data_IF_618514923781
#
_entry.id   IF_618514923781
#
_cell.length_a   1.000
_cell.length_b   1.000
_cell.length_c   1.000
_cell.angle_alpha   90.00
_cell.angle_beta   90.00
_cell.angle_gamma   90.00
#
_symmetry.space_group_name_H-M   'P 1'
#
loop_
_entity.id
_entity.type
_entity.pdbx_description
1 polymer ?
#
# COMPACT_ATOMS: atom_id res chain seq x y z
N UNK A 1 4.23 -40.36 46.25
CA UNK A 1 3.15 -40.90 45.05
C UNK A 1 4.02 -41.09 43.96
N UNK A 2 4.69 -41.89 43.17
CA UNK A 2 5.01 -42.51 42.13
C UNK A 2 4.30 -42.51 40.80
N UNK A 3 4.30 -41.05 40.29
CA UNK A 3 3.12 -40.55 38.85
C UNK A 3 3.20 -41.85 38.20
N UNK A 4 1.91 -42.22 37.27
CA UNK A 4 1.77 -42.98 36.46
C UNK A 4 2.17 -42.63 35.23
N UNK A 5 2.37 -43.66 34.45
CA UNK A 5 3.26 -43.26 32.79
C UNK A 5 2.50 -42.79 32.21
N UNK A 6 0.75 -42.63 32.23
CA UNK A 6 0.01 -41.62 31.72
C UNK A 6 -0.38 -40.51 32.35
N UNK A 7 0.20 -40.55 33.60
CA UNK A 7 0.41 -38.66 33.96
C UNK A 7 1.45 -38.04 33.61
N UNK A 8 2.33 -38.95 33.52
CA UNK A 8 3.89 -38.11 33.38
C UNK A 8 3.34 -37.53 31.24
N UNK A 9 2.89 -38.49 30.87
CA UNK A 9 2.66 -38.24 29.14
C UNK A 9 1.74 -37.28 28.72
N UNK A 10 0.56 -36.87 30.36
CA UNK A 10 -0.36 -35.66 30.02
C UNK A 10 0.45 -34.30 30.54
N UNK A 11 1.37 -34.52 31.69
CA UNK A 11 2.18 -33.67 31.74
C UNK A 11 2.88 -32.74 30.89
N UNK A 12 3.66 -33.82 30.19
CA UNK A 12 4.59 -33.15 28.81
C UNK A 12 3.64 -32.61 27.47
N UNK A 13 2.32 -33.54 27.53
CA UNK A 13 1.18 -32.73 26.07
C UNK A 13 1.30 -31.05 27.14
N UNK A 14 0.73 -30.82 28.24
CA UNK A 14 0.95 -29.45 28.42
C UNK A 14 1.96 -29.23 28.37
N UNK A 15 2.99 -29.45 28.97
CA UNK A 15 4.38 -28.34 28.98
C UNK A 15 4.87 -28.32 27.66
N UNK A 16 4.33 -28.75 26.61
CA UNK A 16 4.61 -28.87 25.61
C UNK A 16 3.66 -27.68 24.39
N UNK A 17 2.51 -27.64 24.94
CA UNK A 17 1.80 -26.85 24.28
C UNK A 17 1.47 -25.58 24.66
N UNK A 18 1.98 -25.52 26.28
CA UNK A 18 2.24 -24.47 27.23
C UNK A 18 3.80 -23.95 26.47
N UNK A 19 4.78 -24.33 25.97
CA UNK A 19 5.80 -24.17 25.20
C UNK A 19 5.37 -23.60 23.69
N UNK A 20 4.65 -24.50 23.42
CA UNK A 20 4.32 -23.64 21.75
C UNK A 20 3.33 -22.32 21.79
N UNK A 21 2.53 -22.00 23.32
CA UNK A 21 2.03 -20.96 23.25
C UNK A 21 2.86 -19.59 23.69
N UNK A 22 3.47 -19.56 24.64
CA UNK A 22 4.59 -18.91 25.04
C UNK A 22 5.50 -18.29 24.13
N UNK A 23 6.08 -19.69 23.01
CA UNK A 23 7.47 -19.10 22.03
C UNK A 23 6.28 -18.51 20.55
N UNK A 24 5.33 -19.06 20.58
CA UNK A 24 4.08 -18.77 19.44
C UNK A 24 3.51 -17.19 19.56
N UNK A 25 3.34 -16.68 21.03
CA UNK A 25 2.37 -15.14 21.32
C UNK A 25 2.98 -14.92 21.93
N UNK A 26 4.26 -14.73 22.66
CA UNK A 26 5.39 -13.75 23.37
C UNK A 26 6.33 -13.59 22.75
N UNK A 27 6.87 -12.07 22.43
CA UNK A 27 8.26 -11.38 22.64
C UNK A 27 8.65 -11.83 23.43
N UNK A 28 10.45 -11.99 22.67
CA UNK A 28 11.71 -12.17 24.25
C UNK A 28 12.06 -10.57 24.30
N UNK A 29 12.65 -10.27 25.26
CA UNK A 29 13.52 -9.38 25.28
C UNK A 29 14.97 -9.62 24.87
N UNK A 30 16.10 -8.46 24.52
CA UNK A 30 15.00 -7.33 24.66
C UNK A 30 14.79 -6.88 23.45
N UNK A 31 14.17 -5.36 23.67
CA UNK A 31 13.02 -4.51 22.85
C UNK A 31 13.89 -3.63 22.73
N UNK A 32 13.89 -2.92 21.46
CA UNK A 32 13.99 -1.66 21.14
C UNK A 32 13.17 -0.32 21.27
N UNK A 33 13.28 0.45 22.47
CA UNK A 33 12.42 1.71 22.69
C UNK A 33 13.55 2.98 21.21
N UNK A 34 12.03 3.55 20.64
CA UNK A 34 12.55 5.26 19.89
C UNK A 34 11.46 6.02 20.86
N UNK A 35 11.77 7.29 21.32
CA UNK A 35 11.40 8.39 21.94
C UNK A 35 10.81 9.01 20.52
N UNK A 36 9.40 9.31 20.53
CA UNK A 36 9.22 10.36 19.70
C UNK A 36 8.49 11.43 20.19
N UNK A 37 8.48 11.84 21.41
CA UNK A 37 8.02 12.71 22.18
C UNK A 37 8.39 13.33 23.68
N UNK A 38 8.00 14.24 24.26
CA UNK A 38 8.58 15.06 25.65
C UNK A 38 9.02 13.69 26.68
N UNK A 39 10.00 13.67 27.20
CA UNK A 39 10.28 13.01 28.30
C UNK A 39 8.63 12.74 29.36
N UNK A 40 8.69 11.37 29.47
CA UNK A 40 7.48 11.58 30.75
C UNK A 40 5.56 10.61 29.76
N UNK A 41 5.63 11.98 28.24
CA UNK A 41 4.83 11.81 27.62
C UNK A 41 3.90 10.34 26.97
N UNK A 42 5.41 9.37 27.54
CA UNK A 42 4.97 7.75 26.87
C UNK A 42 5.06 7.85 24.71
N UNK A 43 5.51 8.92 24.72
CA UNK A 43 4.99 9.11 23.01
C UNK A 43 6.33 8.00 22.50
N UNK A 44 6.14 7.10 22.29
CA UNK A 44 7.43 5.73 21.81
C UNK A 44 6.87 4.69 21.33
N UNK A 45 7.84 4.23 20.00
CA UNK A 45 7.48 3.33 19.49
C UNK A 45 8.43 1.80 20.10
N UNK A 46 7.77 1.06 19.72
CA UNK A 46 8.67 0.07 20.54
C UNK A 46 8.78 -1.37 19.65
N UNK A 47 10.16 -1.30 18.88
CA UNK A 47 10.47 -2.66 18.01
C UNK A 47 10.87 -4.31 18.42
N UNK A 48 11.11 -5.49 18.09
CA UNK A 48 11.76 -6.22 18.37
C UNK A 48 12.49 -6.38 16.97
N UNK A 49 13.50 -6.56 17.21
CA UNK A 49 14.94 -6.15 16.26
C UNK A 49 14.50 -7.37 15.35
N UNK A 50 14.48 -8.76 15.69
CA UNK A 50 14.68 -9.56 14.97
C UNK A 50 13.11 -9.59 13.82
N UNK A 51 12.33 -9.20 14.06
CA UNK A 51 11.04 -8.96 13.62
C UNK A 51 11.01 -7.53 12.53
N UNK A 52 12.01 -6.88 12.64
CA UNK A 52 12.43 -5.93 11.97
C UNK A 52 13.20 -6.11 10.98
N UNK A 53 14.60 -7.10 11.28
CA UNK A 53 15.36 -7.65 10.54
C UNK A 53 14.39 -8.78 9.36
N UNK A 54 13.71 -9.59 9.51
CA UNK A 54 12.92 -10.01 9.28
C UNK A 54 11.92 -9.25 8.19
N UNK A 55 11.84 -7.90 8.39
CA UNK A 55 10.56 -7.03 7.65
C UNK A 55 11.45 -6.35 7.06
N UNK A 56 12.89 -6.35 6.78
CA UNK A 56 13.78 -5.51 6.37
C UNK A 56 14.33 -6.59 4.41
N UNK A 57 13.74 -7.88 5.06
CA UNK A 57 14.23 -8.98 3.85
C UNK A 57 13.16 -8.33 3.01
N UNK A 58 12.15 -8.05 3.30
CA UNK A 58 10.61 -8.04 1.97
C UNK A 58 11.00 -6.55 1.61
N UNK A 59 11.92 -5.83 2.08
CA UNK A 59 12.18 -4.53 1.52
C UNK A 59 13.79 -4.44 0.92
N UNK A 60 13.85 -5.16 0.20
CA UNK A 60 15.33 -5.17 -0.19
C UNK A 60 15.14 -4.46 -1.90
N UNK A 61 16.01 -3.50 -2.06
CA UNK A 61 15.88 -2.97 -3.33
C UNK A 61 16.84 -3.91 -4.53
N UNK A 62 15.82 -4.06 -5.37
CA UNK A 62 16.92 -4.58 -6.73
C UNK A 62 18.17 -4.08 -6.95
N UNK A 63 19.20 -4.49 -7.67
CA UNK A 63 20.27 -3.90 -8.02
C UNK A 63 20.00 -2.58 -9.21
N UNK A 64 20.41 -1.50 -9.36
CA UNK A 64 20.17 -0.69 -10.51
C UNK A 64 21.14 -1.36 -11.23
N UNK A 65 20.21 -1.17 -12.60
CA UNK A 65 20.68 -1.20 -13.83
C UNK A 65 21.84 0.12 -14.32
N UNK A 66 23.28 -0.21 -14.90
CA UNK A 66 24.15 0.78 -15.69
C UNK A 66 22.90 1.91 -16.21
N UNK A 67 23.10 3.70 -15.64
CA UNK A 67 22.76 4.36 -16.49
C UNK A 67 22.88 4.32 -18.45
N UNK A 68 21.90 4.78 -18.51
CA UNK A 68 21.81 4.24 -20.25
C UNK A 68 21.81 6.06 -20.70
N UNK A 69 23.22 6.32 -22.03
CA UNK A 69 23.75 7.37 -22.65
C UNK A 69 21.95 7.86 -23.09
N UNK A 70 22.15 9.42 -22.07
CA UNK A 70 20.92 10.18 -23.12
C UNK A 70 21.25 10.81 -24.32
N UNK A 71 20.43 11.56 -25.08
CA UNK A 71 20.73 12.28 -25.87
C UNK A 71 20.23 11.43 -27.62
N UNK A 72 19.92 11.87 -28.62
CA UNK A 72 19.50 11.28 -30.08
C UNK A 72 20.23 9.81 -30.10
N UNK A 73 19.40 9.13 -31.03
CA UNK A 73 18.05 9.31 -31.25
C UNK A 73 16.78 8.97 -30.21
N UNK A 74 15.78 9.86 -30.17
CA UNK A 74 15.19 9.85 -29.45
C UNK A 74 14.21 8.34 -29.74
N UNK A 75 13.29 8.09 -28.76
CA UNK A 75 12.35 7.02 -28.63
C UNK A 75 10.60 7.57 -30.37
N UNK A 76 11.04 9.22 -30.20
CA UNK A 76 9.66 9.76 -30.67
C UNK A 76 9.70 9.03 -32.22
N UNK A 77 10.78 9.31 -32.37
CA UNK A 77 11.85 9.37 -33.93
C UNK A 77 11.87 8.03 -34.80
N UNK A 78 12.04 6.79 -33.32
CA UNK A 78 12.68 5.73 -34.25
C UNK A 78 11.74 4.71 -33.72
N UNK A 79 10.57 4.66 -33.02
CA UNK A 79 9.80 3.93 -32.40
C UNK A 79 7.97 4.09 -33.10
N UNK A 80 7.31 3.08 -33.27
CA UNK A 80 6.05 3.58 -33.24
C UNK A 80 5.34 3.38 -32.21
N UNK A 81 4.12 4.55 -32.24
CA UNK A 81 2.60 4.49 -30.68
C UNK A 81 3.43 4.89 -29.57
N UNK A 82 5.07 5.30 -29.67
CA UNK A 82 5.20 6.09 -28.21
C UNK A 82 4.30 7.41 -27.85
N UNK A 83 3.52 7.56 -26.96
CA UNK A 83 2.90 8.68 -26.56
C UNK A 83 3.16 9.03 -25.50
N UNK A 84 4.07 8.39 -24.29
CA UNK A 84 4.50 8.98 -23.25
C UNK A 84 6.23 9.12 -22.94
N UNK A 85 6.61 8.16 -23.48
CA UNK A 85 8.31 7.99 -23.05
C UNK A 85 9.25 8.80 -24.45
N UNK A 86 8.30 9.64 -25.20
CA UNK A 86 8.92 10.44 -26.45
C UNK A 86 10.20 10.64 -26.45
N UNK A 87 10.43 11.41 -25.35
CA UNK A 87 11.80 12.07 -25.10
C UNK A 87 12.81 11.56 -24.22
N UNK A 88 12.84 10.80 -24.27
CA UNK A 88 13.65 9.16 -23.89
C UNK A 88 14.72 8.90 -25.21
N UNK A 89 16.17 9.01 -24.98
CA UNK A 89 16.72 8.31 -25.75
C UNK A 89 16.53 6.74 -26.20
N UNK A 90 17.09 6.33 -27.21
CA UNK A 90 16.76 4.66 -27.36
C UNK A 90 17.10 3.80 -26.30
N UNK A 91 18.59 4.13 -26.42
CA UNK A 91 19.08 3.60 -24.78
C UNK A 91 18.38 3.79 -23.75
N UNK A 92 18.40 4.78 -23.08
CA UNK A 92 16.98 4.98 -21.84
C UNK A 92 15.69 4.76 -22.15
N UNK A 93 15.18 4.21 -23.13
CA UNK A 93 13.41 3.18 -23.77
C UNK A 93 14.13 2.06 -23.22
N UNK A 94 14.82 0.97 -23.81
CA UNK A 94 15.71 0.27 -23.88
C UNK A 94 15.70 -0.16 -22.29
N UNK A 95 16.38 0.70 -21.60
CA UNK A 95 16.70 0.04 -20.01
C UNK A 95 15.45 0.38 -18.87
N UNK A 96 14.57 1.25 -19.58
CA UNK A 96 13.60 1.51 -18.57
C UNK A 96 12.61 0.24 -19.14
N UNK A 97 12.60 -0.14 -20.28
CA UNK A 97 11.76 -1.61 -20.39
C UNK A 97 12.06 -2.59 -19.58
N UNK A 98 13.07 -2.71 -19.81
CA UNK A 98 14.24 -3.77 -18.81
C UNK A 98 13.47 -3.83 -17.12
N UNK A 99 14.03 -2.50 -16.49
CA UNK A 99 13.45 -2.19 -15.53
C UNK A 99 12.30 -2.27 -15.17
N UNK A 100 11.08 -2.27 -15.80
CA UNK A 100 9.93 -2.14 -15.69
C UNK A 100 9.31 -3.54 -16.01
N UNK A 101 10.08 -4.76 -16.72
CA UNK A 101 9.92 -6.26 -16.43
C UNK A 101 10.15 -6.49 -15.28
N UNK A 102 11.35 -6.03 -14.85
CA UNK A 102 11.81 -6.77 -13.41
C UNK A 102 11.02 -6.25 -12.05
N UNK A 103 10.69 -5.53 -12.40
CA UNK A 103 9.94 -4.61 -11.61
C UNK A 103 8.12 -5.18 -11.39
N UNK A 104 7.41 -5.49 -12.59
CA UNK A 104 6.11 -6.00 -12.68
C UNK A 104 5.87 -7.53 -12.91
N UNK A 105 6.75 -7.58 -13.69
CA UNK A 105 6.75 -9.25 -14.41
C UNK A 105 7.62 -9.85 -15.15
N UNK A 106 8.62 -9.97 -13.66
CA UNK A 106 10.09 -10.51 -14.02
C UNK A 106 9.78 -12.17 -14.83
N UNK A 107 10.57 -12.74 -15.58
CA UNK A 107 10.67 -13.93 -16.05
C UNK A 107 10.35 -15.06 -14.44
N UNK A 108 10.31 -15.93 -14.70
CA UNK A 108 10.23 -16.98 -13.13
C UNK A 108 10.74 -18.44 -13.84
N UNK A 109 11.51 -18.63 -13.34
CA UNK A 109 12.41 -20.07 -13.55
C UNK A 109 11.73 -21.00 -13.45
N UNK A 110 10.97 -22.28 -14.65
CA UNK A 110 10.03 -23.58 -14.48
C UNK A 110 8.49 -23.09 -13.79
N UNK A 111 8.11 -22.21 -14.92
CA UNK A 111 6.86 -22.23 -14.38
C UNK A 111 5.86 -23.02 -14.51
N UNK A 112 5.01 -22.75 -13.34
CA UNK A 112 4.05 -24.11 -13.34
C UNK A 112 3.16 -23.88 -14.56
N UNK A 113 2.69 -25.08 -14.94
CA UNK A 113 2.12 -25.48 -16.11
C UNK A 113 0.67 -24.18 -16.11
N UNK A 114 0.19 -23.90 -16.96
CA UNK A 114 -0.59 -22.45 -17.12
C UNK A 114 -0.61 -21.16 -16.04
N UNK A 115 0.84 -21.38 -15.65
CA UNK A 115 1.20 -19.73 -15.15
C UNK A 115 1.07 -18.28 -15.99
N UNK A 116 0.45 -17.35 -15.53
CA UNK A 116 0.12 -16.19 -16.68
C UNK A 116 1.66 -15.78 -17.45
N UNK A 117 1.70 -15.25 -18.50
CA UNK A 117 2.56 -14.54 -18.90
C UNK A 117 3.33 -13.61 -18.50
N UNK A 118 5.00 -13.60 -18.94
CA UNK A 118 5.36 -13.02 -17.97
C UNK A 118 7.17 -12.42 -19.01
N UNK A 119 7.40 -11.64 -18.58
CA UNK A 119 8.60 -10.83 -19.58
C UNK A 119 8.05 -9.84 -20.03
N UNK A 120 8.79 -9.70 -21.38
CA UNK A 120 8.18 -8.27 -22.22
C UNK A 120 6.85 -8.71 -22.69
N UNK A 121 6.68 -9.83 -23.36
CA UNK A 121 5.25 -10.77 -23.59
C UNK A 121 4.01 -10.22 -22.67
N UNK A 122 4.36 -10.02 -21.23
CA UNK A 122 3.36 -9.28 -20.53
C UNK A 122 2.29 -8.84 -20.79
N UNK A 123 3.33 -7.60 -21.44
CA UNK A 123 2.42 -6.11 -21.80
C UNK A 123 2.90 -5.90 -23.03
N UNK A 124 3.17 -6.53 -24.37
CA UNK A 124 3.74 -6.58 -25.93
C UNK A 124 2.97 -7.86 -26.38
N UNK A 125 2.14 -7.76 -27.65
CA UNK A 125 2.28 -8.61 -28.62
C UNK A 125 4.06 -8.72 -29.29
N UNK A 126 4.63 -9.94 -29.30
CA UNK A 126 5.25 -10.37 -29.40
C UNK A 126 5.53 -9.75 -31.21
N UNK A 127 4.42 -10.09 -31.82
CA UNK A 127 4.48 -9.95 -33.61
C UNK A 127 4.79 -8.56 -33.71
N UNK A 128 4.21 -7.89 -32.58
CA UNK A 128 4.12 -6.11 -32.99
C UNK A 128 4.22 -5.21 -31.73
N UNK A 129 5.01 -5.24 -31.24
CA UNK A 129 4.77 -3.88 -29.94
C UNK A 129 5.01 -3.09 -30.19
N UNK A 130 4.19 -1.96 -31.20
CA UNK A 130 3.34 -1.07 -31.05
C UNK A 130 2.02 -1.08 -31.00
N UNK A 131 1.46 -2.05 -31.08
CA UNK A 131 0.06 -2.62 -31.19
C UNK A 131 -0.49 -2.40 -29.44
N UNK A 132 -1.82 -1.80 -29.28
CA UNK A 132 -2.16 -1.51 -27.65
C UNK A 132 -3.33 -2.54 -27.62
N UNK A 133 -3.20 -3.98 -28.17
CA UNK A 133 -4.23 -5.48 -28.21
C UNK A 133 -3.80 -5.67 -27.31
N UNK A 134 -2.80 -5.91 -26.40
CA UNK A 134 -2.33 -6.36 -24.72
C UNK A 134 -3.40 -4.85 -23.88
N UNK A 135 -4.51 -5.54 -22.95
CA UNK A 135 -4.61 -4.12 -22.14
C UNK A 135 -3.83 -4.11 -21.25
N UNK A 136 -2.82 -4.90 -20.27
CA UNK A 136 -1.78 -4.27 -19.63
C UNK A 136 -0.77 -3.26 -20.10
N UNK A 137 -1.05 -3.48 -21.56
CA UNK A 137 0.22 -2.14 -21.83
C UNK A 137 -0.50 -0.88 -21.90
N UNK A 138 -1.92 -1.17 -22.19
CA UNK A 138 -2.68 0.10 -21.71
C UNK A 138 -3.05 0.94 -20.75
N UNK A 139 -2.48 -0.37 -19.84
CA UNK A 139 -2.69 -0.36 -18.28
C UNK A 139 -1.08 0.32 -17.96
N UNK A 140 0.06 -0.57 -18.07
CA UNK A 140 1.44 0.09 -18.43
C UNK A 140 1.94 1.71 -18.64
N UNK A 141 0.72 1.52 -19.53
CA UNK A 141 0.79 3.64 -19.87
C UNK A 141 0.06 4.49 -19.09
N UNK A 142 -0.91 4.42 -18.69
CA UNK A 142 -1.15 5.01 -17.50
C UNK A 142 -0.80 4.97 -16.24
N UNK A 143 0.24 3.52 -16.16
CA UNK A 143 1.10 3.79 -14.57
C UNK A 143 2.18 4.10 -14.76
N UNK A 144 2.66 4.64 -15.84
CA UNK A 144 4.09 5.24 -16.13
C UNK A 144 3.71 6.84 -15.69
N UNK A 145 2.13 7.77 -16.26
CA UNK A 145 1.82 8.73 -16.22
C UNK A 145 1.35 8.74 -14.27
N UNK A 146 0.84 7.58 -13.80
CA UNK A 146 0.95 8.05 -12.38
C UNK A 146 1.54 7.85 -11.84
N UNK A 147 2.78 7.46 -11.75
CA UNK A 147 4.13 7.47 -11.68
C UNK A 147 4.95 8.66 -11.07
N UNK A 148 4.82 9.76 -12.79
CA UNK A 148 5.33 10.52 -12.94
C UNK A 148 4.49 11.66 -11.69
N UNK A 149 3.31 11.38 -11.90
CA UNK A 149 2.17 12.28 -11.52
C UNK A 149 2.26 12.59 -9.68
N UNK A 150 3.07 11.16 -9.04
CA UNK A 150 2.98 10.76 -7.98
C UNK A 150 4.33 11.83 -7.62
N UNK A 151 5.40 11.77 -8.45
CA UNK A 151 7.14 12.09 -8.17
C UNK A 151 6.98 13.40 -8.17
N UNK A 152 6.57 14.07 -9.22
CA UNK A 152 6.09 15.24 -9.30
C UNK A 152 5.09 16.12 -8.58
N UNK A 153 4.04 16.04 -8.38
CA UNK A 153 2.88 17.03 -7.14
C UNK A 153 2.44 16.51 -5.97
N UNK A 154 2.91 15.30 -5.56
CA UNK A 154 3.18 14.63 -4.53
C UNK A 154 4.30 14.31 -3.43
N UNK A 155 5.12 15.38 -3.96
CA UNK A 155 6.29 16.16 -2.97
C UNK A 155 6.38 15.96 -1.63
N UNK A 156 5.25 16.43 -1.05
CA UNK A 156 4.64 16.86 0.12
C UNK A 156 4.20 15.50 0.80
N UNK A 157 4.56 14.50 0.43
CA UNK A 157 4.16 13.06 0.67
C UNK A 157 5.43 11.63 0.38
N UNK A 158 5.89 11.84 -1.05
CA UNK A 158 6.99 11.12 -1.20
C UNK A 158 8.46 11.35 -1.15
N UNK A 159 8.47 13.27 -0.78
CA UNK A 159 9.57 13.78 -1.05
C UNK A 159 10.68 13.53 -2.04
N UNK A 160 12.18 13.39 -2.46
CA UNK A 160 12.98 13.40 -3.24
C UNK A 160 12.91 11.85 -3.08
N UNK A 161 12.37 11.00 -2.31
CA UNK A 161 12.75 9.54 -2.34
C UNK A 161 11.95 8.97 -3.50
N UNK A 162 10.64 9.24 -3.96
CA UNK A 162 9.41 9.50 -4.81
C UNK A 162 8.85 8.02 -4.88
N UNK A 163 8.90 7.12 -5.77
CA UNK A 163 7.86 5.97 -6.50
C UNK A 163 8.34 5.50 -7.80
N UNK A 164 8.53 3.86 -7.79
CA UNK A 164 8.82 3.37 -9.09
C UNK A 164 7.93 2.29 -8.79
N UNK A 165 7.93 1.91 -9.89
CA UNK A 165 6.62 0.16 -10.47
C UNK A 165 7.04 -0.28 -9.10
N UNK A 166 8.39 -0.66 -8.80
CA UNK A 166 8.93 -2.08 -8.04
C UNK A 166 8.34 -1.53 -6.35
N UNK A 167 7.84 0.21 -6.36
CA UNK A 167 7.39 0.12 -4.98
C UNK A 167 6.12 -0.54 -4.55
N UNK A 168 5.08 -0.64 -5.39
CA UNK A 168 4.02 -1.50 -5.06
C UNK A 168 4.00 -2.85 -5.60
N UNK A 169 4.67 -3.11 -7.36
CA UNK A 169 4.52 -4.20 -7.82
C UNK A 169 5.55 -5.55 -7.27
N UNK A 170 6.51 -5.32 -6.53
CA UNK A 170 7.60 -5.75 -5.90
C UNK A 170 8.01 -7.26 -6.92
N UNK A 171 7.71 -7.32 -7.99
CA UNK A 171 7.96 -8.68 -9.03
C UNK A 171 6.50 -9.16 -9.14
N UNK A 172 5.44 -8.67 -8.85
CA UNK A 172 3.90 -9.26 -9.14
C UNK A 172 3.26 -8.13 -9.86
N UNK A 173 2.64 -8.75 -10.90
CA UNK A 173 1.93 -7.89 -12.05
C UNK A 173 0.41 -7.68 -11.80
N UNK A 174 -0.17 -8.34 -10.45
CA UNK A 174 -0.45 -7.54 -9.39
C UNK A 174 -0.21 -7.27 -8.45
N UNK A 175 -0.03 -6.06 -7.64
CA UNK A 175 0.13 -5.86 -6.25
C UNK A 175 -0.24 -6.58 -5.27
N UNK A 176 0.15 -6.84 -4.30
CA UNK A 176 0.20 -7.88 -3.51
C UNK A 176 -1.36 -7.39 -2.17
N UNK A 177 -1.17 -6.35 -2.01
CA UNK A 177 -1.50 -5.20 -0.61
C UNK A 177 -2.71 -4.49 -1.61
N UNK A 178 -3.17 -4.87 -2.38
CA UNK A 178 -4.83 -4.12 -3.19
C UNK A 178 -5.87 -4.36 -2.04
N UNK A 179 -6.71 -3.36 -2.74
CA UNK A 179 -8.38 -3.83 -1.97
C UNK A 179 -9.55 -3.43 -3.21
N UNK A 180 -10.55 -4.04 -2.77
CA UNK A 180 -11.96 -3.27 -3.61
C UNK A 180 -12.81 -3.64 -2.69
N UNK A 181 -14.04 -3.07 -3.06
CA UNK A 181 -15.18 -2.79 -2.13
C UNK A 181 -16.10 -4.61 -1.75
N UNK A 182 -15.75 -4.51 0.00
CA UNK A 182 -16.23 -5.72 -0.13
C UNK A 182 -17.60 -6.62 -0.16
N UNK A 183 -18.56 -7.29 -0.85
CA UNK A 183 -19.73 -7.78 -1.55
C UNK A 183 -20.52 -7.02 -0.27
N UNK A 184 -21.89 -6.89 -0.98
CA UNK A 184 -23.16 -5.83 -0.02
C UNK A 184 -23.20 -7.64 0.81
N UNK A 185 -23.58 -8.36 0.74
CA UNK A 185 -23.76 -9.33 1.47
C UNK A 185 -22.54 -10.46 1.94
N UNK A 186 -22.16 -10.60 2.88
CA UNK A 186 -21.28 -11.76 3.06
C UNK A 186 -21.85 -12.86 3.37
N UNK A 187 -22.13 -13.44 2.05
CA UNK A 187 -22.61 -14.88 2.06
C UNK A 187 -22.29 -16.00 3.33
N UNK A 188 -21.20 -16.08 4.19
CA UNK A 188 -20.63 -16.61 4.83
C UNK A 188 -21.61 -16.13 6.46
N UNK A 189 -22.65 -15.14 6.37
CA UNK A 189 -23.62 -15.10 7.52
C UNK A 189 -24.82 -15.37 7.24
N UNK A 190 -25.75 -15.53 8.40
CA UNK A 190 -27.31 -15.85 8.75
C UNK A 190 -28.24 -14.95 7.90
N UNK A 191 -29.35 -15.80 7.23
CA UNK A 191 -30.35 -14.84 6.71
C UNK A 191 -31.04 -13.76 7.61
N UNK A 192 -31.53 -12.72 7.09
CA UNK A 192 -32.54 -12.02 7.70
C UNK A 192 -32.02 -11.11 8.60
N UNK A 193 -32.30 -10.36 9.63
CA UNK A 193 -31.24 -9.22 10.65
C UNK A 193 -29.71 -9.83 10.89
N UNK A 194 -29.46 -10.74 10.30
CA UNK A 194 -27.94 -11.38 10.98
C UNK A 194 -26.93 -11.50 9.68
N UNK A 195 -27.97 -10.95 8.04
CA UNK A 195 -27.05 -10.97 7.48
C UNK A 195 -26.79 -9.58 7.24
N UNK A 196 -26.94 -8.79 8.01
CA UNK A 196 -26.24 -7.30 7.28
C UNK A 196 -25.43 -7.00 8.67
N UNK A 197 -24.08 -7.25 8.18
CA UNK A 197 -22.61 -7.01 9.46
C UNK A 197 -22.33 -5.75 9.80
N UNK A 198 -23.38 -4.84 9.03
CA UNK A 198 -22.99 -3.28 9.34
C UNK A 198 -21.48 -3.03 9.05
N UNK A 199 -20.63 -4.10 8.32
CA UNK A 199 -19.18 -4.48 8.05
C UNK A 199 -18.67 -4.09 8.98
N UNK A 200 -19.19 -4.65 10.31
CA UNK A 200 -17.96 -4.82 11.65
C UNK A 200 -18.26 -5.73 12.46
N UNK A 201 -17.85 -6.23 13.51
CA UNK A 201 -17.82 -7.12 14.35
C UNK A 201 -17.30 -8.65 13.76
N UNK A 202 -16.16 -8.55 13.18
CA UNK A 202 -15.19 -9.13 12.79
C UNK A 202 -13.65 -9.20 12.49
N UNK A 203 -12.88 -9.76 12.95
CA UNK A 203 -11.89 -9.58 13.44
C UNK A 203 -11.34 -9.60 11.98
N UNK A 204 -10.83 -8.38 11.13
CA UNK A 204 -10.30 -8.07 10.13
C UNK A 204 -8.86 -7.49 9.51
N UNK A 205 -7.94 -8.33 8.89
CA UNK A 205 -6.74 -7.32 8.67
C UNK A 205 -6.58 -6.10 8.27
N UNK A 206 -7.71 -5.80 7.68
CA UNK A 206 -7.59 -4.15 7.30
C UNK A 206 -7.91 -3.20 8.60
N UNK A 207 -8.11 -3.90 9.37
CA UNK A 207 -8.39 -2.49 10.93
C UNK A 207 -7.31 -3.30 11.69
N UNK A 208 -6.23 -4.36 11.40
CA UNK A 208 -5.45 -5.02 12.45
C UNK A 208 -5.97 -5.60 13.52
N UNK A 209 -6.81 -7.01 12.73
CA UNK A 209 -7.57 -7.76 13.64
C UNK A 209 -8.29 -7.52 14.78
N UNK A 210 -8.89 -6.17 14.46
CA UNK A 210 -9.68 -5.57 15.52
C UNK A 210 -11.34 -6.01 15.01
N UNK A 211 -12.40 -5.87 15.87
CA UNK A 211 -13.70 -6.01 15.43
C UNK A 211 -13.93 -4.47 15.29
N UNK A 212 -13.61 -3.44 14.71
CA UNK A 212 -13.96 -2.27 14.04
C UNK A 212 -14.68 -2.54 12.55
N UNK A 213 -15.48 -1.23 12.29
CA UNK A 213 -15.70 -1.29 10.75
C UNK A 213 -14.48 -1.57 9.85
N UNK A 214 -14.83 -3.11 8.90
CA UNK A 214 -13.27 -3.10 8.23
C UNK A 214 -13.07 -2.48 6.89
N UNK A 215 -14.34 -2.30 6.48
CA UNK A 215 -14.62 -1.56 5.21
C UNK A 215 -13.63 -0.15 5.09
N UNK A 216 -12.96 0.07 5.88
CA UNK A 216 -12.52 1.68 5.51
C UNK A 216 -12.31 2.34 4.55
N UNK A 217 -11.72 1.52 3.41
CA UNK A 217 -11.40 1.96 2.47
C UNK A 217 -12.42 2.96 1.39
N UNK A 218 -13.57 2.18 1.20
CA UNK A 218 -14.69 2.89 0.17
C UNK A 218 -15.07 4.43 0.95
N UNK A 219 -15.23 4.73 2.33
CA UNK A 219 -15.76 6.16 2.66
C UNK A 219 -14.39 7.07 2.27
N UNK A 220 -13.24 6.60 3.01
CA UNK A 220 -12.11 7.32 3.50
C UNK A 220 -10.90 7.64 2.18
N UNK A 221 -11.52 6.44 1.11
CA UNK A 221 -9.90 6.42 -0.18
C UNK A 221 -10.57 6.77 -1.46
N UNK A 222 -11.78 6.16 -1.59
CA UNK A 222 -13.21 6.32 -2.60
C UNK A 222 -13.73 7.93 -2.76
N UNK A 223 -14.27 7.89 -1.25
CA UNK A 223 -15.70 8.70 -1.49
C UNK A 223 -14.94 9.99 -0.48
N UNK A 224 -14.23 9.99 -0.36
CA UNK A 224 -13.41 11.28 0.34
C UNK A 224 -14.01 12.09 1.83
N UNK A 225 -14.94 11.04 2.58
CA UNK A 225 -15.07 11.23 3.46
C UNK A 225 -14.95 12.15 5.19
N UNK A 226 -15.26 12.43 5.91
CA UNK A 226 -15.04 13.17 6.80
C UNK A 226 -14.21 12.26 7.77
N UNK A 227 -13.18 12.23 7.99
CA UNK A 227 -12.51 11.72 8.77
C UNK A 227 -12.10 12.04 10.39
N UNK A 228 -12.78 13.42 11.07
CA UNK A 228 -12.59 14.21 11.97
C UNK A 228 -13.98 14.15 12.72
N UNK A 229 -14.00 13.78 13.75
CA UNK A 229 -15.14 13.40 14.90
C UNK A 229 -14.96 14.37 16.27
N UNK A 230 -14.08 14.58 16.41
CA UNK A 230 -13.73 16.03 17.75
C UNK A 230 -14.62 17.47 17.37
N UNK A 231 -14.90 17.70 18.47
CA UNK A 231 -15.64 18.80 18.73
C UNK A 231 -14.23 19.97 18.92
N UNK A 232 -14.16 21.33 18.37
CA UNK A 232 -13.83 22.62 18.83
C UNK A 232 -13.73 23.20 19.78
N UNK A 233 -14.74 23.24 20.45
CA UNK A 233 -15.07 23.58 21.96
C UNK A 233 -14.91 22.62 22.66
N UNK A 234 -15.15 22.89 24.28
CA UNK A 234 -14.84 22.33 24.85
C UNK A 234 -16.22 21.89 25.61
N UNK A 235 -17.36 22.43 25.55
CA UNK A 235 -18.99 22.28 25.62
C UNK A 235 -19.44 21.50 24.26
N UNK A 236 -20.89 20.69 24.36
CA UNK A 236 -21.57 20.29 23.11
C UNK A 236 -22.04 21.42 22.14
N UNK A 237 -21.10 21.95 21.88
CA UNK A 237 -21.71 22.98 21.15
C UNK A 237 -21.68 22.60 19.62
N UNK A 238 -22.57 22.59 18.33
CA UNK A 238 -22.27 22.32 17.14
C UNK A 238 -21.93 20.48 16.43
N UNK A 239 -21.04 19.93 17.47
CA UNK A 239 -20.60 18.58 16.70
C UNK A 239 -22.12 17.60 16.49
N UNK A 240 -22.15 16.76 15.26
CA UNK A 240 -23.38 15.83 15.39
C UNK A 240 -22.53 14.95 15.12
N UNK A 241 -21.10 14.88 14.99
CA UNK A 241 -20.50 13.25 14.82
C UNK A 241 -20.91 11.88 15.96
N UNK A 242 -21.35 11.27 15.62
CA UNK A 242 -21.39 9.69 16.29
C UNK A 242 -20.28 9.12 16.99
N UNK A 243 -20.44 8.19 18.01
CA UNK A 243 -19.90 7.38 18.24
C UNK A 243 -19.70 6.08 17.12
N UNK A 244 -20.41 5.72 16.28
CA UNK A 244 -19.89 4.86 15.25
C UNK A 244 -19.01 5.92 13.94
N UNK A 245 -18.95 7.05 13.86
CA UNK A 245 -17.96 7.57 12.83
C UNK A 245 -16.66 7.96 13.56
N UNK A 246 -16.73 7.61 14.98
CA UNK A 246 -15.22 7.74 15.69
C UNK A 246 -14.71 6.16 15.66
N UNK A 247 -15.75 4.91 15.56
CA UNK A 247 -15.22 4.08 15.32
C UNK A 247 -14.77 3.63 13.59
N UNK A 248 -15.73 4.32 12.55
CA UNK A 248 -15.05 4.17 11.62
C UNK A 248 -13.68 4.65 11.16
N UNK A 249 -13.72 5.80 12.01
CA UNK A 249 -12.04 6.76 12.16
C UNK A 249 -11.19 5.89 12.82
N UNK A 250 -11.34 5.19 13.72
CA UNK A 250 -10.32 4.38 14.68
C UNK A 250 -10.25 3.37 13.96
N UNK A 251 -11.05 2.69 13.36
CA UNK A 251 -10.18 1.65 12.03
C UNK A 251 -9.37 1.70 11.16
N UNK A 252 -9.68 3.25 10.57
CA UNK A 252 -8.79 3.89 9.62
C UNK A 252 -7.58 3.72 10.18
N UNK A 253 -7.44 4.59 11.38
CA UNK A 253 -6.14 5.13 12.12
C UNK A 253 -5.28 3.52 12.00
N UNK A 254 -6.22 2.23 12.68
CA UNK A 254 -5.73 0.65 12.83
C UNK A 254 -5.06 1.09 11.30
N UNK A 255 -5.69 0.84 10.31
CA UNK A 255 -4.93 0.66 9.23
C UNK A 255 -3.75 1.46 8.97
N UNK A 256 -3.72 2.58 9.22
CA UNK A 256 -2.15 3.46 9.07
C UNK A 256 -1.05 3.18 10.06
N UNK A 257 -1.45 2.70 11.12
CA UNK A 257 -0.66 1.85 12.06
C UNK A 257 0.23 0.34 11.62
N UNK A 258 -0.54 -0.51 10.87
CA UNK A 258 -0.11 -1.22 10.60
C UNK A 258 0.40 -1.31 9.35
N UNK A 259 0.00 -0.77 8.20
CA UNK A 259 0.35 -0.23 7.39
C UNK A 259 1.48 0.11 7.29
N UNK A 260 2.35 1.19 7.89
CA UNK A 260 3.73 1.53 8.44
C UNK A 260 4.29 0.90 9.56
N UNK A 261 3.66 0.05 9.99
CA UNK A 261 4.21 -0.64 10.88
C UNK A 261 4.70 0.32 12.09
N UNK A 262 3.69 1.05 12.78
CA UNK A 262 3.93 1.87 13.63
C UNK A 262 3.03 2.21 14.99
N UNK A 263 3.02 2.96 15.96
CA UNK A 263 1.75 3.10 16.35
C UNK A 263 1.15 4.67 16.94
N UNK A 264 0.01 4.69 17.54
CA UNK A 264 -0.66 6.34 17.36
C UNK A 264 0.34 7.38 17.24
N UNK A 265 1.22 6.91 18.54
CA UNK A 265 2.36 8.03 18.91
C UNK A 265 3.09 8.58 18.18
N UNK A 266 3.84 7.24 16.49
CA UNK A 266 3.76 7.97 15.91
C UNK A 266 3.56 9.69 14.76
N UNK A 267 2.31 9.81 15.17
CA UNK A 267 1.28 11.08 14.67
C UNK A 267 0.76 11.73 15.38
N UNK A 268 0.49 11.37 16.87
CA UNK A 268 0.08 12.16 17.94
C UNK A 268 0.06 12.05 19.14
N UNK A 269 0.11 12.80 19.87
CA UNK A 269 -0.43 12.91 20.94
C UNK A 269 -1.98 12.48 21.57
N UNK A 270 -1.99 11.18 22.31
CA UNK A 270 -3.58 10.68 22.52
C UNK A 270 -3.55 11.46 23.05
N UNK A 271 -3.38 12.07 24.46
CA UNK A 271 -4.26 13.14 25.07
C UNK A 271 -5.39 14.20 24.30
N UNK A 272 -4.61 14.63 23.34
CA UNK A 272 -5.37 15.69 22.07
C UNK A 272 -5.29 15.06 20.88
N UNK A 273 -6.07 13.97 20.19
CA UNK A 273 -5.93 13.63 18.67
C UNK A 273 -5.61 14.46 17.54
N UNK A 274 -7.00 15.40 17.86
CA UNK A 274 -7.25 16.55 17.32
C UNK A 274 -6.34 17.69 16.98
N UNK A 275 -5.44 17.71 18.29
CA UNK A 275 -4.84 18.98 18.31
C UNK A 275 -3.27 18.44 17.33
N UNK A 276 -3.57 19.67 16.40
CA UNK A 276 -2.03 19.58 15.49
C UNK A 276 -1.25 20.17 15.80
N UNK A 277 -0.69 21.15 16.63
CA UNK A 277 0.31 21.61 17.84
C UNK A 277 0.97 20.67 18.61
N UNK A 278 0.35 19.48 18.99
CA UNK A 278 0.68 18.51 19.79
C UNK A 278 0.94 17.20 18.85
N UNK A 279 0.78 17.12 17.43
CA UNK A 279 1.17 16.28 16.96
C UNK A 279 2.74 16.41 16.02
N UNK A 280 2.84 15.21 15.75
CA UNK A 280 4.45 14.98 15.12
C UNK A 280 4.06 15.58 13.49
N UNK A 281 5.29 16.48 12.79
CA UNK A 281 5.21 16.50 11.79
C UNK A 281 4.49 15.14 11.08
N UNK A 282 5.35 13.72 10.91
CA UNK A 282 4.25 12.96 10.75
C UNK A 282 2.99 12.83 9.97
N UNK A 283 2.20 13.33 11.20
CA UNK A 283 0.64 13.72 10.61
C UNK A 283 0.60 14.40 9.63
N UNK A 284 1.07 15.54 9.30
CA UNK A 284 1.33 16.16 8.04
C UNK A 284 1.67 15.65 6.81
N UNK A 285 2.51 14.89 6.53
CA UNK A 285 2.69 13.82 5.59
C UNK A 285 1.65 12.91 5.32
N UNK A 286 0.91 12.22 6.69
CA UNK A 286 0.02 11.48 6.35
C UNK A 286 -1.42 12.29 5.71
N UNK A 287 -1.33 13.46 6.54
CA UNK A 287 -2.36 14.07 5.66
C UNK A 287 -2.74 14.20 4.20
N UNK A 288 -1.56 14.64 3.44
CA UNK A 288 -1.26 14.58 1.90
C UNK A 288 -1.14 13.57 1.49
N UNK A 289 -0.72 12.32 2.52
CA UNK A 289 -0.65 10.36 1.59
C UNK A 289 -2.24 9.82 1.64
N UNK A 290 -3.15 10.48 2.22
CA UNK A 290 -4.57 9.93 2.19
C UNK A 290 -5.41 10.50 1.04
N UNK A 291 -4.93 11.91 0.22
CA UNK A 291 -5.18 12.74 -0.95
C UNK A 291 -4.26 12.02 -2.04
N UNK A 292 -3.04 11.90 -1.50
CA UNK A 292 -2.85 11.00 -2.87
C UNK A 292 -2.97 9.60 -3.58
N UNK A 293 -3.68 9.19 -2.06
CA UNK A 293 -4.40 7.55 -2.70
C UNK A 293 -5.90 7.63 -2.69
N UNK A 294 -6.07 9.02 -2.86
CA UNK A 294 -7.71 9.22 -3.06
C UNK A 294 -7.18 9.62 -4.91
N UNK A 295 -6.62 10.57 -4.99
CA UNK A 295 -6.05 10.99 -6.31
C UNK A 295 -5.62 9.64 -7.40
N UNK A 296 -4.90 9.13 -6.34
CA UNK A 296 -4.30 7.39 -7.65
C UNK A 296 -5.58 6.57 -7.12
N UNK A 297 -6.32 6.37 -6.78
CA UNK A 297 -7.27 5.68 -7.39
C UNK A 297 -7.95 6.26 -8.21
N UNK A 298 -9.14 7.40 -7.97
CA UNK A 298 -9.78 7.75 -8.36
C UNK A 298 -9.62 8.01 -10.17
N UNK A 299 -8.44 9.00 -10.00
CA UNK A 299 -8.09 9.47 -11.55
C UNK A 299 -7.31 8.97 -12.45
N UNK A 300 -6.47 7.49 -11.79
CA UNK A 300 -5.66 6.65 -12.56
C UNK A 300 -6.14 5.13 -12.19
N UNK A 301 -7.11 4.41 -11.47
CA UNK A 301 -7.15 3.21 -11.50
C UNK A 301 -8.04 2.80 -11.61
N UNK A 302 -9.27 3.39 -10.99
CA UNK A 302 -10.91 3.46 -11.90
C UNK A 302 -11.70 3.63 -12.62
N UNK A 303 -10.70 4.61 -13.58
CA UNK A 303 -10.69 4.52 -15.20
C UNK A 303 -10.72 3.76 -15.88
N UNK A 304 -10.06 2.50 -15.71
CA UNK A 304 -9.31 1.88 -16.41
C UNK A 304 -10.47 0.31 -15.98
N UNK A 305 -11.09 0.80 -15.18
CA UNK A 305 -12.44 -0.79 -15.09
C UNK A 305 -12.57 -1.26 -16.74
N UNK A 306 -12.98 -0.28 -17.36
CA UNK A 306 -13.25 -0.85 -18.64
C UNK A 306 -12.43 -1.81 -19.73
N UNK A 307 -11.16 -1.73 -18.97
CA UNK A 307 -10.04 -2.71 -20.16
C UNK A 307 -9.56 -3.81 -18.86
N UNK A 308 -9.74 -4.25 -17.78
CA UNK A 308 -9.62 -4.50 -16.90
C UNK A 308 -10.20 -6.05 -16.99
N UNK A 309 -9.61 -7.15 -17.23
CA UNK A 309 -10.37 -8.41 -17.14
C UNK A 309 -11.19 -8.46 -15.54
N UNK A 310 -11.75 -9.66 -16.20
CA UNK A 310 -12.44 -9.71 -14.40
C UNK A 310 -11.98 -10.14 -13.76
N UNK A 311 -10.74 -11.10 -13.56
CA UNK A 311 -9.88 -11.12 -12.56
C UNK A 311 -9.29 -10.13 -11.86
N UNK A 312 -9.34 -9.13 -11.98
CA UNK A 312 -8.64 -7.88 -11.33
C UNK A 312 -9.56 -6.78 -11.21
N UNK A 313 -11.06 -7.43 -11.05
CA UNK A 313 -11.98 -6.56 -10.62
C UNK A 313 -12.39 -7.12 -9.04
N UNK A 314 -13.01 -6.27 -8.37
CA UNK A 314 -13.69 -7.05 -6.84
C UNK A 314 -14.82 -7.46 -7.20
N UNK A 315 -15.87 -8.17 -6.07
CA UNK A 315 -17.22 -8.76 -5.93
C UNK A 315 -18.11 -7.84 -7.13
N UNK A 316 -17.82 -6.73 -6.56
CA UNK A 316 -18.76 -5.15 -7.34
C UNK A 316 -18.57 -4.64 -8.47
N UNK A 317 -17.59 -5.40 -8.85
CA UNK A 317 -17.16 -5.07 -10.47
C UNK A 317 -16.28 -3.82 -9.89
N UNK A 318 -15.67 -3.48 -9.13
CA UNK A 318 -14.76 -2.25 -8.52
C UNK A 318 -13.50 -2.85 -9.42
N UNK A 319 -12.31 -1.82 -9.63
CA UNK A 319 -10.88 -2.35 -9.62
C UNK A 319 -10.51 -2.59 -8.81
N UNK A 320 -9.88 -3.46 -8.99
CA UNK A 320 -8.50 -3.65 -7.24
C UNK A 320 -7.12 -2.39 -7.29
N UNK A 321 -7.75 -1.24 -6.12
CA UNK A 321 -7.81 -0.23 -6.12
C UNK A 321 -6.14 -0.13 -4.46
N UNK A 322 -5.39 1.11 -4.95
CA UNK A 322 -4.34 1.17 -3.86
C UNK A 322 -4.44 1.43 -2.57
N UNK A 323 -3.78 1.57 -1.36
CA UNK A 323 -4.05 1.92 -0.01
C UNK A 323 -2.82 2.30 0.18
N UNK A 324 -2.24 2.31 1.85
CA UNK A 324 -0.99 2.56 2.62
C UNK A 324 -0.12 1.29 2.75
N UNK A 325 -0.55 0.38 2.54
CA UNK A 325 -0.09 -1.17 2.53
C UNK A 325 0.51 -0.73 1.06
N UNK A 326 -0.13 -0.99 0.25
CA UNK A 326 0.31 -0.88 -1.08
C UNK A 326 1.71 -0.62 -1.42
N UNK A 327 2.18 0.30 -0.95
CA UNK A 327 3.38 0.81 -1.09
C UNK A 327 4.18 0.26 0.30
N UNK A 328 3.86 0.72 1.38
CA UNK A 328 4.83 0.66 3.00
C UNK A 328 4.80 -0.91 3.14
N UNK A 329 4.06 -1.14 3.13
CA UNK A 329 4.04 -3.10 3.15
C UNK A 329 4.65 -2.95 4.27
N UNK A 330 4.09 -2.92 5.66
CA UNK A 330 4.57 -2.40 6.62
C UNK A 330 6.27 -2.21 7.36
N UNK A 331 6.48 -1.09 6.55
CA UNK A 331 7.63 0.07 7.02
C UNK A 331 6.97 1.46 6.81
N UNK A 332 7.98 2.21 7.60
CA UNK A 332 7.24 3.73 7.95
C UNK A 332 7.62 4.51 6.53
N UNK A 333 8.51 4.14 5.42
CA UNK A 333 8.54 4.18 4.48
C UNK A 333 8.77 3.18 3.25
N UNK A 334 8.23 3.21 2.17
CA UNK A 334 8.54 2.58 1.48
C UNK A 334 9.91 1.75 1.27
N UNK A 335 10.08 0.52 0.86
CA UNK A 335 11.83 -0.26 0.61
C UNK A 335 12.65 0.85 1.85
N UNK A 336 12.11 1.00 3.08
CA UNK A 336 13.04 1.60 4.29
C UNK A 336 13.27 3.13 3.86
N UNK A 337 13.02 3.44 2.75
CA UNK A 337 13.14 5.28 2.22
C UNK A 337 14.24 4.78 1.25
N UNK A 338 14.69 4.06 0.58
CA UNK A 338 15.56 4.12 -0.10
C UNK A 338 14.90 4.50 -1.80
N UNK A 339 16.15 5.31 -2.36
CA UNK A 339 16.20 6.37 -3.44
C UNK A 339 15.72 5.49 -5.33
N UNK A 340 15.16 4.71 -5.00
CA UNK A 340 15.24 4.13 -6.78
C UNK A 340 15.19 5.32 -7.87
N UNK A 341 14.55 6.19 -7.47
CA UNK A 341 13.63 6.79 -8.36
C UNK A 341 15.56 7.99 -9.25
N UNK A 342 16.39 7.98 -8.00
CA UNK A 342 16.94 8.89 -8.31
C UNK A 342 18.49 8.00 -9.56
N UNK A 343 18.15 6.64 -9.48
CA UNK A 343 18.76 5.47 -10.24
C UNK A 343 17.97 6.17 -11.85
N UNK A 344 16.92 6.04 -11.88
CA UNK A 344 15.87 6.02 -13.01
C UNK A 344 15.20 7.54 -13.60
N UNK A 345 16.48 8.18 -13.68
CA UNK A 345 15.85 9.45 -13.95
C UNK A 345 14.90 9.59 -15.48
N UNK A 346 14.50 8.54 -16.02
CA UNK A 346 13.63 8.44 -17.01
C UNK A 346 12.56 8.34 -16.89
N UNK A 347 11.86 7.78 -15.63
CA UNK A 347 10.96 8.02 -14.83
C UNK A 347 10.15 9.40 -14.73
N UNK A 348 10.51 10.25 -14.40
CA UNK A 348 10.36 11.93 -14.35
C UNK A 348 10.47 12.46 -16.03
N UNK A 349 11.15 11.96 -16.90
CA UNK A 349 10.85 12.33 -18.75
C UNK A 349 9.51 11.54 -18.83
N UNK A 350 8.71 10.98 -18.22
CA UNK A 350 7.82 10.39 -19.22
C UNK A 350 6.72 11.96 -19.10
N UNK A 351 5.86 11.71 -20.41
CA UNK A 351 4.86 13.42 -21.14
C UNK A 351 3.66 13.14 -20.05
N UNK A 352 3.51 14.35 -19.81
CA UNK A 352 2.51 14.53 -18.51
C UNK A 352 1.05 14.18 -18.87
N UNK A 353 -0.12 13.79 -18.54
CA UNK A 353 -1.37 14.12 -17.93
C UNK A 353 -1.89 14.77 -16.98
N UNK A 354 -2.93 15.18 -17.28
CA UNK A 354 -3.49 16.55 -16.67
C UNK A 354 -2.70 16.71 -14.61
N UNK A 355 -2.55 17.71 -14.34
CA UNK A 355 -2.41 18.13 -12.78
C UNK A 355 -3.34 17.42 -12.29
N UNK A 356 -3.10 16.84 -10.59
CA UNK A 356 -4.39 16.87 -9.93
C UNK A 356 -5.49 17.68 -10.16
N UNK A 357 -6.62 17.25 -9.62
CA UNK A 357 -7.78 18.11 -9.55
C UNK A 357 -7.73 19.31 -8.75
N UNK A 358 -8.52 20.01 -8.92
CA UNK A 358 -8.24 21.26 -7.12
C UNK A 358 -8.78 21.01 -6.06
N UNK A 359 -9.81 19.59 -6.32
CA UNK A 359 -10.38 19.15 -5.09
C UNK A 359 -9.33 18.21 -4.87
N UNK A 360 -8.52 17.58 -5.31
CA UNK A 360 -7.34 16.59 -4.81
C UNK A 360 -5.92 17.44 -4.24
N UNK A 361 -6.27 18.54 -4.56
CA UNK A 361 -5.14 19.73 -3.73
C UNK A 361 -5.49 20.47 -2.66
N UNK A 362 -6.52 20.22 -2.36
CA UNK A 362 -7.19 20.89 -0.88
C UNK A 362 -7.31 19.97 -0.31
#
# INVERSE_FOLDING_TARGET
>A
MRLSFGSWLAVAAVATAGAAITLGSFERPPVTAVQRGFRGTAMELVYNERLLAVNAYLHQVPEAPEPADAGEPYARDTYQNVQVLGDLSVQQFGRLMQSMTEWVSPEVENPEPGAPQRGCNYCHNPENYAEDSVYTKVVARRMLQMTKHINEHWKSHVGEAGVTCYTCHRGNPVPLNVWAQPPANDGSRGRGFTADSARQNLASASVGLASLPYDIFTPYFQDAGDIRVNGSTPLAEGNRHTIKQAEWTYGLMMHFSQALNVNCTYCHNSRAFSDWSQSSPQRTNAWHGIRMVRDVNMSYINPLQPVFPASRLGPNGDPLKANCTTCHQGAYKPLYGAHMLQDHPELNLVQATPAPSEEARR
#
